data_IF_517442382849
#
_entry.id   IF_517442382849
#
_cell.length_a   1.000
_cell.length_b   1.000
_cell.length_c   1.000
_cell.angle_alpha   90.00
_cell.angle_beta   90.00
_cell.angle_gamma   90.00
#
_symmetry.space_group_name_H-M   'P 1'
#
loop_
_entity.id
_entity.type
_entity.pdbx_description
1 polymer ?
#
# COMPACT_ATOMS: atom_id res chain seq x y z
N UNK A 1 4.95 -18.80 6.99
CA UNK A 1 5.61 -17.67 7.72
C UNK A 1 5.33 -16.44 6.16
N UNK A 2 5.16 -15.34 6.48
CA UNK A 2 5.13 -14.17 5.54
C UNK A 2 5.97 -13.34 5.58
N UNK A 3 6.49 -12.80 4.49
CA UNK A 3 7.64 -12.03 4.32
C UNK A 3 7.12 -10.59 5.06
N UNK A 4 8.12 -9.69 5.71
CA UNK A 4 7.59 -8.35 5.70
C UNK A 4 6.70 -7.13 4.30
N UNK A 5 7.19 -7.91 3.55
CA UNK A 5 7.42 -7.49 2.32
C UNK A 5 5.42 -7.91 1.98
N UNK A 6 5.39 -9.07 2.11
CA UNK A 6 4.07 -9.56 2.14
C UNK A 6 3.16 -9.33 3.16
N UNK A 7 3.28 -9.27 3.80
CA UNK A 7 2.57 -8.23 5.20
C UNK A 7 2.18 -6.86 4.95
N UNK A 8 3.37 -6.04 4.63
CA UNK A 8 2.74 -5.07 4.18
C UNK A 8 2.16 -4.74 3.28
N UNK A 9 2.63 -5.35 2.24
CA UNK A 9 1.71 -5.34 0.69
C UNK A 9 0.36 -5.44 1.13
N UNK A 10 -0.24 -6.48 1.58
CA UNK A 10 -1.42 -6.67 2.15
C UNK A 10 -2.10 -5.91 3.04
N UNK A 11 -1.32 -5.05 4.15
CA UNK A 11 -1.93 -3.92 4.56
C UNK A 11 -2.25 -2.69 3.47
N UNK A 12 -1.33 -2.65 2.69
CA UNK A 12 -1.71 -1.43 1.84
C UNK A 12 -2.80 -1.73 0.94
N UNK A 13 -3.11 -2.51 0.38
CA UNK A 13 -4.20 -3.04 -0.71
C UNK A 13 -5.61 -3.21 0.46
N UNK A 14 -5.52 -3.48 1.93
CA UNK A 14 -6.81 -3.46 2.46
C UNK A 14 -7.44 -1.65 2.74
N UNK A 15 -6.00 -1.15 2.92
CA UNK A 15 -6.07 0.36 3.49
C UNK A 15 -6.79 0.78 2.09
N UNK A 16 -6.31 0.24 0.93
CA UNK A 16 -6.73 0.95 -0.41
C UNK A 16 -7.88 0.67 -0.86
N UNK A 17 -8.47 -0.87 -0.22
CA UNK A 17 -10.02 -1.58 -0.57
C UNK A 17 -10.82 -0.50 0.43
N UNK A 18 -10.55 -0.09 1.76
CA UNK A 18 -11.50 0.61 2.33
C UNK A 18 -12.08 1.84 2.44
N UNK A 19 -10.97 2.80 1.00
CA UNK A 19 -11.42 3.85 0.47
C UNK A 19 -12.80 3.42 -0.49
N UNK A 20 -13.41 4.74 -0.35
CA UNK A 20 -14.22 5.16 -1.09
C UNK A 20 -14.11 5.20 -2.78
N UNK A 21 -14.82 4.78 -3.69
CA UNK A 21 -14.55 5.25 -4.54
C UNK A 21 -14.24 5.55 -5.50
N UNK A 22 -12.98 6.35 -6.07
CA UNK A 22 -12.68 7.43 -6.96
C UNK A 22 -11.59 8.70 -5.75
N UNK A 23 -11.79 7.57 -4.24
CA UNK A 23 -10.64 8.76 -3.58
C UNK A 23 -9.33 7.88 -3.41
N UNK A 24 -8.46 9.22 -3.69
CA UNK A 24 -7.10 8.93 -4.04
C UNK A 24 -6.43 9.05 -2.38
N UNK A 25 -5.30 8.25 -1.83
CA UNK A 25 -4.53 7.38 -1.02
C UNK A 25 -3.48 8.17 -1.44
N UNK A 26 -2.73 9.09 -0.17
CA UNK A 26 -1.55 9.58 -0.21
C UNK A 26 -0.66 8.28 0.84
N UNK A 27 0.21 8.06 0.31
CA UNK A 27 1.41 6.97 0.62
C UNK A 27 1.90 7.28 2.02
N UNK A 28 2.15 8.56 2.74
CA UNK A 28 2.27 9.04 4.03
C UNK A 28 0.94 8.86 4.90
N UNK A 29 -0.41 9.01 4.30
CA UNK A 29 -1.32 8.36 5.12
C UNK A 29 -1.73 6.86 5.84
N UNK A 30 -1.55 5.93 4.51
CA UNK A 30 -0.72 4.46 4.19
C UNK A 30 -0.26 4.23 5.24
N UNK A 31 1.15 4.55 5.04
CA UNK A 31 2.41 4.48 5.98
C UNK A 31 2.25 5.07 7.47
N UNK A 32 1.60 6.22 8.18
CA UNK A 32 1.28 6.27 9.33
C UNK A 32 0.35 5.54 9.73
N UNK A 33 -0.65 5.16 9.04
CA UNK A 33 -2.03 4.39 9.85
C UNK A 33 -1.32 2.95 10.06
N UNK A 34 -0.55 2.54 9.07
CA UNK A 34 -0.55 0.85 9.31
C UNK A 34 1.03 0.57 10.04
N UNK A 35 1.92 1.82 10.25
CA UNK A 35 3.00 1.49 11.04
C UNK A 35 3.91 1.10 9.83
N UNK A 36 3.88 1.83 8.61
CA UNK A 36 4.93 0.70 7.55
C UNK A 36 5.64 2.20 7.07
N UNK A 37 7.04 1.56 7.43
CA UNK A 37 8.50 3.19 6.82
C UNK A 37 7.61 3.04 5.53
N UNK A 38 7.81 4.76 4.84
CA UNK A 38 7.42 5.00 3.77
C UNK A 38 8.19 4.61 2.51
N UNK A 39 9.52 4.95 2.70
CA UNK A 39 10.27 4.40 1.59
C UNK A 39 9.72 2.90 1.13
N UNK A 40 10.24 1.71 2.61
CA UNK A 40 9.73 0.61 2.27
C UNK A 40 8.14 -0.16 1.72
N UNK A 41 7.38 1.22 1.72
CA UNK A 41 5.68 1.23 1.51
C UNK A 41 5.67 1.58 -0.23
N UNK A 42 7.08 2.63 -0.55
CA UNK A 42 6.88 3.01 -1.87
C UNK A 42 7.39 2.36 -2.94
N UNK A 43 8.52 1.63 -2.72
CA UNK A 43 8.70 0.13 -3.19
C UNK A 43 7.67 -0.94 -3.56
N UNK A 44 6.80 -1.30 -2.51
CA UNK A 44 6.08 -2.24 -2.43
C UNK A 44 4.81 -1.59 -3.15
N UNK A 45 3.93 -0.04 -3.49
CA UNK A 45 3.45 0.04 -3.85
C UNK A 45 3.69 0.63 -5.77
N UNK A 46 4.83 0.98 -5.47
CA UNK A 46 5.85 0.46 -7.65
C UNK A 46 5.44 -0.91 -7.68
N UNK A 47 5.96 -2.00 -7.09
CA UNK A 47 5.68 -3.31 -7.89
C UNK A 47 3.88 -3.94 -7.87
N UNK A 48 2.98 -3.54 -6.84
CA UNK A 48 2.10 -3.30 -7.13
C UNK A 48 1.46 -3.00 -8.57
N UNK A 49 1.74 -1.53 -8.64
CA UNK A 49 1.48 -0.82 -9.44
C UNK A 49 2.02 -1.56 -10.86
N UNK A 50 3.11 -1.66 -10.73
CA UNK A 50 3.66 -2.56 -11.87
C UNK A 50 2.96 -3.62 -12.19
N UNK A 51 2.16 -4.42 -11.52
CA UNK A 51 1.71 -6.09 -11.83
C UNK A 51 0.18 -5.63 -11.86
N UNK A 52 -0.22 -4.41 -12.03
CA UNK A 52 -1.65 -3.95 -12.34
C UNK A 52 -2.81 -3.58 -11.15
N UNK A 53 -2.19 -4.19 -9.73
CA UNK A 53 -3.27 -3.80 -8.38
C UNK A 53 -3.39 -2.58 -8.17
N UNK A 54 -2.79 -1.54 -8.50
CA UNK A 54 -2.96 -0.43 -8.31
C UNK A 54 -2.81 0.87 -8.95
N UNK A 55 -3.54 1.87 -8.96
CA UNK A 55 -3.06 3.19 -9.63
C UNK A 55 -2.84 4.47 -9.00
N UNK A 56 -1.69 5.28 -9.74
CA UNK A 56 -1.44 6.29 -8.90
C UNK A 56 -2.13 7.42 -9.69
#
# INVERSE_FOLDING_TARGET
MLTKKGKYGLKALVHLARLPVGQLAFVGDIATGNNIPKKFLDAILVELRNAGFVQS
#
